data_IF_972185986097
#
_entry.id   IF_972185986097
#
_cell.length_a   1.000
_cell.length_b   1.000
_cell.length_c   1.000
_cell.angle_alpha   90.00
_cell.angle_beta   90.00
_cell.angle_gamma   90.00
#
_symmetry.space_group_name_H-M   'P 1'
#
loop_
_entity.id
_entity.type
_entity.pdbx_description
1 polymer ?
#
# COMPACT_ATOMS: atom_id res chain seq x y z
N UNK A 1 -5.16 32.90 -21.37
CA UNK A 1 -3.79 33.93 -21.02
C UNK A 1 -3.15 33.34 -19.79
N UNK A 2 -3.69 33.12 -18.57
CA UNK A 2 -2.40 32.65 -17.47
C UNK A 2 -1.53 31.37 -17.51
N UNK A 3 -2.29 30.38 -18.36
CA UNK A 3 -1.46 29.18 -18.43
C UNK A 3 -0.40 29.28 -20.07
N UNK A 4 -1.13 29.75 -21.23
CA UNK A 4 -0.31 29.60 -22.27
C UNK A 4 0.99 30.99 -21.52
N UNK A 5 0.74 31.93 -20.70
CA UNK A 5 1.89 32.77 -20.33
C UNK A 5 3.12 32.02 -19.57
N UNK A 6 2.31 31.28 -18.41
CA UNK A 6 3.54 30.33 -17.85
C UNK A 6 4.50 29.27 -18.75
N UNK A 7 3.40 28.63 -19.76
CA UNK A 7 4.02 27.88 -20.84
C UNK A 7 5.31 28.54 -21.55
N UNK A 8 4.74 29.60 -22.33
CA UNK A 8 5.88 30.43 -23.05
C UNK A 8 7.35 30.67 -22.36
N UNK A 9 6.82 31.13 -20.97
CA UNK A 9 7.66 31.16 -20.16
C UNK A 9 8.83 30.30 -19.60
N UNK A 10 7.96 29.22 -19.63
CA UNK A 10 8.79 27.65 -18.95
C UNK A 10 9.09 27.02 -20.59
N UNK A 11 8.99 27.88 -21.56
CA UNK A 11 9.52 26.99 -23.17
C UNK A 11 10.60 27.86 -23.00
N UNK A 12 10.70 29.14 -22.67
CA UNK A 12 11.74 30.27 -23.12
C UNK A 12 13.15 29.52 -21.29
N UNK A 13 12.54 29.19 -20.31
CA UNK A 13 13.51 28.66 -19.32
C UNK A 13 14.25 27.67 -19.60
N UNK A 14 13.47 26.52 -20.71
CA UNK A 14 14.08 24.96 -20.61
C UNK A 14 14.94 25.23 -22.16
N UNK A 15 14.63 26.44 -22.48
CA UNK A 15 15.55 27.09 -23.88
C UNK A 15 17.03 27.42 -23.03
N UNK A 16 16.79 28.43 -22.66
CA UNK A 16 18.33 29.20 -21.68
C UNK A 16 18.98 27.98 -21.02
N UNK A 17 18.24 26.62 -20.47
CA UNK A 17 18.89 26.21 -19.91
C UNK A 17 19.53 24.66 -21.23
N UNK A 18 19.14 24.25 -21.79
CA UNK A 18 19.52 23.55 -22.88
C UNK A 18 21.00 23.67 -23.02
N UNK A 19 21.72 22.59 -22.84
CA UNK A 19 23.19 22.41 -23.01
C UNK A 19 23.85 22.39 -24.80
N UNK A 20 22.68 22.66 -25.48
CA UNK A 20 22.73 22.93 -27.03
C UNK A 20 23.37 24.55 -27.00
N UNK A 21 22.39 25.25 -26.19
CA UNK A 21 22.33 27.03 -26.45
C UNK A 21 23.47 27.41 -25.56
N UNK A 22 24.11 26.66 -24.07
CA UNK A 22 24.80 27.04 -23.53
C UNK A 22 25.86 26.95 -23.44
N UNK A 23 26.76 25.66 -24.49
CA UNK A 23 27.85 25.11 -24.61
C UNK A 23 28.36 24.45 -23.45
N UNK A 24 27.66 24.28 -22.73
CA UNK A 24 27.98 23.64 -20.56
C UNK A 24 27.14 22.56 -20.53
N UNK A 25 28.36 21.16 -20.85
CA UNK A 25 27.59 19.70 -21.16
C UNK A 25 27.95 19.09 -19.69
N UNK A 26 28.06 20.13 -18.47
CA UNK A 26 28.68 19.59 -16.92
C UNK A 26 28.07 20.18 -16.11
N UNK A 27 26.90 21.15 -16.03
CA UNK A 27 26.36 22.43 -15.35
C UNK A 27 25.94 21.15 -14.29
N UNK A 28 26.12 21.43 -12.70
CA UNK A 28 25.47 20.57 -11.71
C UNK A 28 23.84 21.23 -11.71
N UNK A 29 22.79 20.90 -11.06
CA UNK A 29 21.23 20.91 -11.00
C UNK A 29 20.87 22.41 -10.16
N UNK A 30 22.51 22.45 -8.96
CA UNK A 30 22.14 24.09 -8.46
C UNK A 30 22.26 24.60 -9.04
N UNK A 31 23.16 24.75 -10.04
CA UNK A 31 23.66 26.19 -11.13
C UNK A 31 22.96 26.21 -11.83
N UNK A 32 21.80 25.12 -12.71
CA UNK A 32 20.89 25.40 -13.48
C UNK A 32 19.66 25.73 -12.90
N UNK A 33 19.27 25.91 -11.52
CA UNK A 33 18.41 26.38 -10.77
C UNK A 33 18.37 27.61 -10.38
N UNK A 34 19.82 27.58 -10.19
CA UNK A 34 20.24 29.85 -9.48
C UNK A 34 19.70 30.51 -11.53
N UNK A 35 20.03 29.94 -12.22
CA UNK A 35 19.88 30.55 -13.71
C UNK A 35 18.95 31.17 -13.72
N UNK A 36 17.92 29.67 -13.25
CA UNK A 36 16.28 29.65 -14.55
C UNK A 36 15.61 30.20 -13.19
N UNK A 37 16.20 30.48 -11.94
CA UNK A 37 15.41 31.51 -10.51
C UNK A 37 15.83 32.74 -11.24
N UNK A 38 16.92 33.22 -11.33
CA UNK A 38 17.11 34.54 -11.75
C UNK A 38 16.52 35.21 -13.40
N UNK A 39 16.58 34.11 -14.19
CA UNK A 39 16.19 34.49 -15.57
C UNK A 39 14.55 34.69 -15.42
N UNK A 40 13.37 34.21 -14.22
CA UNK A 40 12.23 34.24 -13.93
C UNK A 40 12.35 35.21 -13.43
N UNK A 41 12.60 35.63 -12.49
CA UNK A 41 12.63 37.33 -11.47
C UNK A 41 12.62 37.64 -12.24
N UNK A 42 14.13 38.43 -13.55
CA UNK A 42 14.32 39.09 -13.96
C UNK A 42 12.81 39.54 -15.02
N UNK A 43 12.51 38.09 -15.71
CA UNK A 43 11.37 38.54 -16.55
C UNK A 43 9.83 38.79 -15.89
N UNK A 44 9.22 38.45 -14.82
CA UNK A 44 8.19 38.46 -13.66
C UNK A 44 8.42 39.78 -13.27
N UNK A 45 9.46 40.70 -13.31
CA UNK A 45 9.54 41.92 -12.31
C UNK A 45 9.32 42.94 -13.06
N UNK A 46 9.22 42.68 -14.86
CA UNK A 46 8.87 43.45 -15.75
C UNK A 46 7.34 43.30 -15.79
N UNK A 47 6.59 42.35 -15.57
CA UNK A 47 5.12 42.40 -15.33
C UNK A 47 4.39 43.30 -14.18
N UNK A 48 3.09 43.66 -14.26
CA UNK A 48 2.42 44.04 -13.76
C UNK A 48 1.47 43.40 -13.34
N UNK A 49 2.00 42.39 -12.29
CA UNK A 49 1.59 40.98 -11.34
C UNK A 49 1.90 41.71 -9.56
N UNK A 50 0.78 40.99 -8.98
CA UNK A 50 1.01 41.22 -7.43
C UNK A 50 2.55 40.64 -7.06
N UNK A 51 2.85 40.40 -5.91
CA UNK A 51 4.38 40.07 -5.85
C UNK A 51 4.04 38.89 -5.60
N UNK A 52 2.58 38.27 -4.73
CA UNK A 52 2.51 36.94 -4.68
C UNK A 52 1.87 35.50 -5.75
N UNK A 53 1.64 36.37 -6.97
CA UNK A 53 1.33 35.91 -8.24
C UNK A 53 2.41 35.88 -8.91
N UNK A 54 3.59 36.37 -8.82
CA UNK A 54 4.62 36.27 -9.33
C UNK A 54 5.63 34.82 -8.53
N UNK A 55 5.55 35.16 -7.33
CA UNK A 55 6.30 33.49 -6.46
C UNK A 55 5.41 32.79 -6.71
N UNK A 56 4.05 32.27 -6.85
CA UNK A 56 3.57 31.40 -7.28
C UNK A 56 3.72 30.55 -8.57
N UNK A 57 3.72 32.12 -9.92
CA UNK A 57 4.14 31.59 -10.67
C UNK A 57 5.84 30.77 -11.03
N UNK A 58 6.42 31.76 -10.61
CA UNK A 58 8.01 30.95 -10.61
C UNK A 58 8.09 30.07 -9.19
N UNK A 59 7.68 29.54 -8.14
CA UNK A 59 7.52 28.29 -7.62
C UNK A 59 7.14 27.17 -8.81
N UNK A 60 5.78 27.03 -9.37
CA UNK A 60 5.35 26.54 -10.16
C UNK A 60 5.99 26.21 -11.36
N UNK A 61 7.06 26.94 -12.02
CA UNK A 61 7.62 26.69 -13.24
C UNK A 61 8.88 25.79 -12.52
N UNK A 62 9.59 26.41 -11.75
CA UNK A 62 10.97 26.02 -10.77
C UNK A 62 10.62 23.90 -10.51
N UNK A 63 9.40 24.37 -9.69
CA UNK A 63 8.92 22.60 -9.66
C UNK A 63 8.36 21.72 -10.56
N UNK A 64 8.35 22.60 -12.09
CA UNK A 64 8.28 21.63 -12.75
C UNK A 64 9.53 21.54 -13.72
N UNK A 65 10.36 22.24 -13.25
CA UNK A 65 11.72 21.97 -13.95
C UNK A 65 12.45 21.38 -13.23
N UNK A 66 12.77 21.05 -11.64
CA UNK A 66 13.45 20.78 -10.93
C UNK A 66 13.12 19.26 -9.59
N UNK A 67 11.52 19.75 -9.73
CA UNK A 67 11.22 18.76 -8.92
C UNK A 67 10.10 17.99 -9.55
N UNK A 68 8.47 17.67 -9.01
CA UNK A 68 7.47 16.97 -9.65
C UNK A 68 6.43 18.09 -9.99
N UNK A 69 6.70 19.05 -10.45
CA UNK A 69 6.05 19.87 -11.41
C UNK A 69 4.78 19.93 -10.38
N UNK A 70 3.20 20.28 -10.49
CA UNK A 70 2.29 20.53 -9.46
C UNK A 70 1.56 19.73 -8.71
N UNK A 71 2.44 18.25 -8.75
CA UNK A 71 2.42 17.28 -7.67
C UNK A 71 3.14 17.07 -6.34
N UNK A 72 4.08 17.75 -6.89
CA UNK A 72 5.21 18.80 -5.45
C UNK A 72 4.48 19.03 -3.67
N UNK A 73 3.93 19.67 -4.37
CA UNK A 73 3.07 19.91 -2.58
C UNK A 73 2.36 18.83 -1.98
N UNK A 74 1.57 17.90 -2.49
CA UNK A 74 1.11 16.63 -2.31
C UNK A 74 1.59 15.60 -1.83
N UNK A 75 3.40 15.34 -2.28
CA UNK A 75 4.38 14.53 -2.25
C UNK A 75 4.71 14.85 -0.68
N UNK A 76 4.96 16.01 -0.31
CA UNK A 76 5.38 16.37 1.09
C UNK A 76 3.82 16.10 2.05
N UNK A 77 2.72 16.87 1.48
CA UNK A 77 1.62 16.85 2.31
C UNK A 77 1.34 15.26 3.08
N UNK A 78 1.43 15.00 4.59
CA UNK A 78 1.10 13.61 4.82
C UNK A 78 -0.31 13.20 5.27
N UNK A 79 -1.19 14.47 4.78
CA UNK A 79 -2.75 14.00 4.72
C UNK A 79 -3.07 13.48 3.65
N UNK A 80 -2.00 12.91 2.22
CA UNK A 80 -2.35 12.81 1.14
C UNK A 80 -1.68 11.62 0.80
N UNK A 81 -2.54 10.38 1.07
CA UNK A 81 -2.21 9.06 0.60
C UNK A 81 -1.55 8.13 -0.81
N UNK A 82 -2.48 8.89 -1.59
CA UNK A 82 -2.62 8.42 -3.10
C UNK A 82 -2.73 9.70 -4.04
N UNK A 83 -2.02 9.70 -5.06
CA UNK A 83 -2.06 10.43 -5.77
C UNK A 83 -2.39 9.82 -7.42
N UNK A 84 -3.49 10.16 -7.79
CA UNK A 84 -3.68 10.11 -9.82
C UNK A 84 -3.64 11.13 -10.69
N UNK A 85 -2.78 11.08 -11.24
CA UNK A 85 -2.81 11.84 -12.53
C UNK A 85 -3.31 10.85 -13.81
N UNK A 86 -4.81 10.90 -14.32
CA UNK A 86 -5.31 10.74 -15.42
C UNK A 86 -4.91 11.31 -16.82
N UNK A 87 -4.21 12.16 -17.09
CA UNK A 87 -3.37 12.90 -17.80
C UNK A 87 -3.52 14.91 -17.35
N UNK A 88 -2.79 15.67 -18.32
CA UNK A 88 -2.37 16.61 -17.42
C UNK A 88 -3.06 17.62 -16.99
N UNK A 89 -4.69 17.63 -17.21
CA UNK A 89 -5.57 18.04 -16.95
C UNK A 89 -6.62 17.50 -15.57
N UNK A 90 -6.33 16.22 -14.91
CA UNK A 90 -6.68 15.38 -14.64
C UNK A 90 -6.24 15.10 -13.27
N UNK A 91 -5.92 15.39 -12.20
CA UNK A 91 -5.14 15.44 -10.94
C UNK A 91 -5.89 14.96 -9.87
N UNK A 92 -6.23 13.75 -9.58
CA UNK A 92 -6.86 13.39 -8.00
C UNK A 92 -6.30 12.95 -7.09
N UNK A 93 -5.97 13.74 -5.68
CA UNK A 93 -5.73 12.98 -4.62
C UNK A 93 -6.79 12.29 -3.44
N UNK A 94 -5.84 11.35 -2.95
CA UNK A 94 -6.69 10.50 -1.55
C UNK A 94 -6.27 11.19 -0.05
N UNK A 95 -7.47 11.64 0.46
CA UNK A 95 -7.21 12.40 1.67
C UNK A 95 -8.55 11.89 2.62
N UNK A 96 -7.52 10.87 3.93
CA UNK A 96 -8.77 10.74 4.92
C UNK A 96 -9.63 9.31 4.03
N UNK A 97 -8.86 8.91 3.21
CA UNK A 97 -9.94 7.68 2.13
C UNK A 97 -11.07 8.37 1.79
N UNK A 98 -10.83 9.70 0.92
CA UNK A 98 -11.66 10.09 -0.08
C UNK A 98 -11.09 10.53 -1.20
N UNK A 99 -11.86 10.44 -2.36
CA UNK A 99 -10.54 11.17 -3.90
C UNK A 99 -11.49 12.22 -3.66
N UNK A 100 -10.64 13.67 -4.12
CA UNK A 100 -10.40 14.55 -3.82
C UNK A 100 -9.99 15.35 -5.44
N UNK A 101 -10.77 15.92 -6.47
CA UNK A 101 -10.11 16.65 -7.60
C UNK A 101 -9.29 17.48 -7.27
N UNK A 102 -8.23 18.22 -7.37
CA UNK A 102 -7.30 19.22 -7.04
C UNK A 102 -7.77 20.46 -8.11
N UNK A 103 -8.11 20.15 -9.01
CA UNK A 103 -8.55 21.85 -9.73
C UNK A 103 -7.31 22.21 -10.68
N UNK A 104 -5.65 21.45 -9.87
CA UNK A 104 -4.23 21.61 -10.72
C UNK A 104 -3.67 20.75 -12.05
N UNK A 105 -3.38 21.47 -12.32
CA UNK A 105 -2.86 20.72 -14.06
C UNK A 105 -1.76 21.35 -14.23
N UNK A 106 -1.00 20.12 -15.12
CA UNK A 106 0.31 20.65 -15.75
C UNK A 106 0.07 21.25 -16.65
N UNK A 107 1.27 21.99 -17.57
CA UNK A 107 1.18 22.92 -18.25
C UNK A 107 1.05 21.96 -19.62
N UNK A 108 1.62 20.91 -19.77
CA UNK A 108 1.07 20.00 -21.11
C UNK A 108 1.70 18.61 -20.74
N UNK A 109 1.20 17.95 -21.68
CA UNK A 109 2.19 16.08 -21.58
C UNK A 109 3.10 16.04 -21.56
N UNK A 110 4.11 16.68 -22.11
CA UNK A 110 5.87 16.82 -22.11
C UNK A 110 6.09 16.91 -20.44
N UNK A 111 5.47 17.96 -20.19
CA UNK A 111 6.05 18.19 -18.59
C UNK A 111 5.50 17.04 -17.81
N UNK A 112 4.66 16.64 -18.06
CA UNK A 112 4.05 15.54 -17.14
C UNK A 112 4.96 14.13 -17.56
N UNK A 113 5.58 14.07 -18.77
CA UNK A 113 6.12 13.05 -19.03
C UNK A 113 7.52 12.93 -18.71
N UNK A 114 8.23 14.50 -18.33
CA UNK A 114 9.21 14.51 -18.17
C UNK A 114 9.48 14.66 -16.63
N UNK A 115 8.37 14.42 -15.96
CA UNK A 115 8.12 14.60 -14.79
C UNK A 115 8.55 12.85 -14.01
N UNK A 116 7.76 12.02 -14.77
CA UNK A 116 7.44 10.67 -14.86
C UNK A 116 9.13 9.70 -15.01
N UNK A 117 9.60 10.45 -16.13
CA UNK A 117 10.97 10.34 -16.65
C UNK A 117 11.60 10.95 -15.77
N UNK A 118 11.57 11.83 -14.67
CA UNK A 118 12.57 12.06 -13.33
C UNK A 118 12.41 11.06 -12.48
N UNK A 119 10.96 10.71 -12.12
CA UNK A 119 10.93 9.98 -10.99
C UNK A 119 11.34 8.42 -11.30
N UNK A 120 11.47 7.81 -12.76
CA UNK A 120 11.73 6.65 -13.36
C UNK A 120 13.56 6.88 -13.09
N UNK A 121 13.96 7.78 -13.56
CA UNK A 121 15.54 7.50 -13.75
C UNK A 121 16.11 7.52 -12.68
N UNK A 122 15.28 7.37 -11.04
CA UNK A 122 16.01 7.70 -9.91
C UNK A 122 15.76 5.97 -9.69
N UNK A 123 15.06 5.58 -9.83
CA UNK A 123 14.96 3.91 -9.90
C UNK A 123 15.76 3.24 -10.55
N UNK A 124 15.96 3.06 -11.33
CA UNK A 124 17.20 2.41 -12.62
C UNK A 124 15.65 1.67 -13.26
N UNK A 125 14.94 1.93 -13.52
CA UNK A 125 13.86 1.42 -14.42
C UNK A 125 13.75 2.07 -15.61
N UNK A 126 13.25 1.54 -16.76
CA UNK A 126 13.57 2.18 -18.24
C UNK A 126 11.19 2.50 -18.11
N UNK A 127 11.44 3.60 -18.70
CA UNK A 127 10.01 3.99 -19.46
C UNK A 127 10.29 4.42 -20.85
N UNK A 128 10.13 3.59 -22.11
CA UNK A 128 9.56 4.02 -23.23
C UNK A 128 8.94 3.26 -24.26
N UNK A 129 8.81 3.51 -25.66
CA UNK A 129 7.76 3.31 -26.73
C UNK A 129 7.79 1.29 -26.37
N UNK A 130 9.37 0.88 -26.35
CA UNK A 130 8.92 -0.78 -26.08
C UNK A 130 8.95 -0.99 -25.00
N UNK A 131 9.18 0.01 -23.61
CA UNK A 131 8.44 -0.73 -22.43
C UNK A 131 7.37 0.30 -21.94
N UNK A 132 6.44 0.43 -22.46
CA UNK A 132 5.50 1.69 -22.32
C UNK A 132 4.66 1.47 -20.93
N UNK A 133 5.23 1.02 -19.83
CA UNK A 133 4.52 1.23 -18.59
C UNK A 133 5.65 0.61 -17.53
N UNK A 134 5.59 1.13 -16.39
CA UNK A 134 6.70 0.83 -15.19
C UNK A 134 5.65 0.72 -13.86
N UNK A 135 6.27 -0.42 -12.84
CA UNK A 135 6.61 -0.40 -11.53
C UNK A 135 6.85 -0.58 -10.80
N UNK A 136 8.04 0.76 -9.96
CA UNK A 136 8.94 0.87 -9.27
C UNK A 136 8.71 1.25 -7.77
N UNK A 137 9.09 1.66 -7.09
CA UNK A 137 9.70 1.96 -5.53
C UNK A 137 10.51 3.51 -5.69
N UNK A 138 10.11 4.56 -5.16
CA UNK A 138 10.91 5.48 -4.72
C UNK A 138 11.92 5.57 -3.81
N UNK A 139 12.90 5.99 -3.57
CA UNK A 139 13.61 6.32 -2.12
C UNK A 139 12.87 6.74 -0.99
N UNK A 140 11.86 7.29 -0.91
CA UNK A 140 11.23 7.69 -0.43
C UNK A 140 10.32 6.32 0.21
N UNK A 141 10.02 5.57 -0.35
CA UNK A 141 9.32 4.17 0.08
C UNK A 141 8.08 4.13 -0.88
N UNK A 142 7.61 5.15 -1.60
CA UNK A 142 6.32 5.23 -2.38
C UNK A 142 6.27 4.47 -3.17
N UNK A 143 5.17 3.54 -3.79
CA UNK A 143 4.72 3.41 -5.12
C UNK A 143 4.67 3.95 -6.12
N UNK A 144 5.23 3.77 -7.77
CA UNK A 144 4.77 3.97 -8.66
C UNK A 144 4.31 3.46 -9.87
N UNK A 145 3.35 3.63 -10.53
CA UNK A 145 2.47 3.36 -11.41
C UNK A 145 2.93 4.31 -12.57
N UNK A 146 3.39 3.93 -13.73
CA UNK A 146 3.37 4.93 -14.64
C UNK A 146 2.86 4.31 -15.98
N UNK A 147 1.97 5.03 -17.25
CA UNK A 147 1.74 4.50 -18.66
C UNK A 147 2.13 5.71 -19.49
N UNK A 148 2.76 5.23 -20.61
CA UNK A 148 2.44 6.31 -21.75
C UNK A 148 2.24 5.76 -23.01
N UNK A 149 1.98 7.18 -23.77
CA UNK A 149 1.61 6.36 -25.24
C UNK A 149 2.61 5.67 -25.66
N UNK A 150 2.01 4.58 -26.75
CA UNK A 150 1.05 4.66 -27.49
C UNK A 150 -0.25 3.93 -26.55
N UNK A 151 -0.07 3.40 -25.32
CA UNK A 151 -0.90 2.50 -24.59
C UNK A 151 -1.68 3.07 -23.70
N UNK A 152 -1.29 4.42 -23.18
CA UNK A 152 -2.15 5.01 -22.75
C UNK A 152 -2.48 6.60 -23.80
N UNK A 153 -3.86 6.42 -24.71
CA UNK A 153 -4.00 7.32 -25.44
C UNK A 153 -4.80 8.44 -24.92
N UNK A 154 -4.95 8.68 -24.09
CA UNK A 154 -5.55 10.32 -23.10
C UNK A 154 -3.97 10.80 -22.77
N UNK A 155 -2.91 10.51 -23.19
CA UNK A 155 -1.66 11.07 -22.88
C UNK A 155 -0.73 10.10 -21.65
N UNK A 156 0.29 10.70 -20.95
CA UNK A 156 0.66 9.88 -19.79
C UNK A 156 -0.41 9.83 -18.51
N UNK A 157 0.08 8.74 -18.13
CA UNK A 157 -0.58 8.73 -16.46
C UNK A 157 0.41 8.08 -15.64
N UNK A 158 -0.27 8.40 -14.21
CA UNK A 158 1.07 8.55 -13.15
C UNK A 158 -0.10 7.92 -12.23
N UNK A 159 0.34 6.85 -11.23
CA UNK A 159 -0.18 6.83 -9.58
C UNK A 159 0.85 6.58 -8.66
N UNK A 160 0.71 7.74 -7.73
CA UNK A 160 1.37 7.37 -6.64
C UNK A 160 0.84 6.97 -5.70
N UNK A 161 1.18 6.01 -4.79
CA UNK A 161 0.74 5.67 -3.47
C UNK A 161 1.47 5.57 -2.60
N UNK A 162 1.78 6.67 -1.91
CA UNK A 162 2.69 7.02 -0.58
C UNK A 162 2.33 6.15 0.58
N UNK A 163 3.71 5.70 1.31
CA UNK A 163 3.31 4.67 2.10
C UNK A 163 4.02 5.97 3.59
N UNK A 164 3.23 6.07 4.57
CA UNK A 164 3.76 6.31 5.67
C UNK A 164 5.09 6.46 6.20
N UNK A 165 5.72 7.41 7.03
CA UNK A 165 6.90 6.66 7.38
C UNK A 165 6.92 6.07 8.66
N UNK A 166 5.95 6.34 9.31
CA UNK A 166 5.99 5.61 10.39
C UNK A 166 4.27 4.49 10.50
N UNK A 167 4.05 3.49 10.71
CA UNK A 167 3.19 2.74 10.79
C UNK A 167 2.07 3.09 11.98
N UNK A 168 0.88 3.13 11.40
CA UNK A 168 -0.41 3.21 12.29
C UNK A 168 -0.07 2.39 13.92
N UNK A 169 0.05 2.97 15.19
CA UNK A 169 0.16 2.25 16.59
C UNK A 169 -1.55 1.63 16.14
N UNK A 170 -1.74 0.41 17.33
CA UNK A 170 -3.66 0.26 17.22
C UNK A 170 -4.20 0.64 18.17
N UNK A 171 -3.41 1.89 18.95
CA UNK A 171 -4.17 2.89 19.56
C UNK A 171 -4.54 3.76 19.00
N UNK A 172 -3.64 4.32 17.52
CA UNK A 172 -4.21 5.15 17.03
C UNK A 172 -5.46 4.61 16.07
N UNK A 173 -5.50 3.80 15.55
CA UNK A 173 -6.85 2.31 15.00
C UNK A 173 -7.89 2.53 15.62
N UNK A 174 -8.00 2.34 17.04
CA UNK A 174 -8.99 2.70 18.60
C UNK A 174 -9.24 4.29 18.22
N UNK A 175 -8.71 5.42 18.12
CA UNK A 175 -9.11 6.23 17.93
C UNK A 175 -9.46 6.86 16.75
N UNK A 176 -9.17 6.61 15.85
CA UNK A 176 -9.73 6.29 14.06
C UNK A 176 -11.05 5.98 14.33
N UNK A 177 -11.69 4.87 15.24
CA UNK A 177 -12.58 3.99 15.30
C UNK A 177 -12.44 2.65 14.10
N UNK A 178 -11.68 2.12 14.13
CA UNK A 178 -11.22 0.94 13.13
C UNK A 178 -11.85 0.20 13.71
N UNK A 179 -11.39 -0.84 15.51
CA UNK A 179 -11.84 -1.06 16.11
C UNK A 179 -12.18 -0.66 17.76
N UNK A 180 -12.79 -0.99 18.24
CA UNK A 180 -12.90 -1.08 19.64
C UNK A 180 -12.37 -1.74 20.45
N UNK A 181 -11.83 -0.90 21.75
CA UNK A 181 -10.46 -1.37 22.81
C UNK A 181 -10.54 -2.47 22.83
N UNK A 182 -11.88 -3.37 23.16
CA UNK A 182 -12.27 -4.71 23.95
C UNK A 182 -11.96 -5.81 22.33
N UNK A 183 -11.96 -5.30 20.99
CA UNK A 183 -11.56 -5.61 20.06
C UNK A 183 -9.78 -6.38 19.84
N UNK A 184 -9.73 -4.79 20.03
CA UNK A 184 -7.99 -4.83 19.61
C UNK A 184 -7.34 -5.46 20.76
N UNK A 185 -7.49 -5.43 22.22
CA UNK A 185 -6.99 -6.27 23.53
C UNK A 185 -6.81 -7.78 23.10
N UNK A 186 -8.24 -8.39 22.41
CA UNK A 186 -8.06 -9.51 21.72
C UNK A 186 -7.43 -9.94 21.00
N UNK A 187 -7.27 -9.40 20.02
CA UNK A 187 -6.66 -9.15 18.78
C UNK A 187 -4.69 -9.24 19.59
N UNK A 188 -4.41 -8.40 20.00
CA UNK A 188 -3.28 -8.31 20.62
C UNK A 188 -2.95 -9.77 21.47
N UNK A 189 -3.70 -10.11 21.93
CA UNK A 189 -3.50 -11.06 23.10
C UNK A 189 -3.78 -12.53 22.22
N UNK A 190 -3.99 -12.52 20.75
CA UNK A 190 -3.94 -13.34 20.12
C UNK A 190 -1.98 -13.19 19.22
N UNK A 191 -1.64 -12.68 19.01
CA UNK A 191 -0.61 -12.63 18.52
C UNK A 191 0.51 -12.70 19.37
N UNK A 192 0.54 -11.77 20.55
CA UNK A 192 1.41 -12.81 21.76
C UNK A 192 1.36 -14.27 21.96
N UNK A 193 -0.43 -14.46 21.85
CA UNK A 193 -0.43 -16.44 21.92
C UNK A 193 0.17 -16.90 20.78
N UNK A 194 0.85 -16.31 19.68
CA UNK A 194 1.34 -17.05 18.94
C UNK A 194 -0.16 -17.90 17.89
N UNK A 195 -1.14 -17.33 18.07
CA UNK A 195 -2.06 -17.32 17.38
C UNK A 195 -2.13 -16.95 15.69
N UNK A 196 -2.60 -17.58 14.80
CA UNK A 196 -2.58 -17.55 13.15
C UNK A 196 -3.77 -16.66 12.97
N UNK A 197 -2.97 -15.31 12.49
CA UNK A 197 -4.20 -14.49 11.93
C UNK A 197 -4.44 -14.29 10.39
N UNK A 198 -5.53 -14.49 9.62
CA UNK A 198 -5.32 -14.14 8.50
C UNK A 198 -6.70 -12.39 8.64
N UNK A 199 -5.94 -11.54 7.85
CA UNK A 199 -6.80 -10.02 7.49
C UNK A 199 -7.69 -9.99 6.53
N UNK A 200 -8.25 -10.55 6.64
CA UNK A 200 -9.16 -10.01 5.14
C UNK A 200 -9.93 -8.81 4.92
N UNK A 201 -9.94 -8.81 3.44
CA UNK A 201 -11.00 -7.57 2.66
C UNK A 201 -10.53 -7.01 1.51
N UNK A 202 -11.31 -5.86 0.91
CA UNK A 202 -11.33 -5.24 -0.23
C UNK A 202 -10.04 -4.67 -0.45
N UNK A 203 -9.61 -4.08 -1.61
CA UNK A 203 -8.55 -3.36 -1.88
C UNK A 203 -8.87 -1.70 -1.33
N UNK A 204 -7.75 -1.64 -0.75
CA UNK A 204 -7.91 0.01 0.15
C UNK A 204 -8.63 -0.18 1.26
N UNK A 205 -8.96 -1.15 1.91
CA UNK A 205 -9.40 -1.15 2.74
C UNK A 205 -8.76 -1.17 4.52
N UNK A 206 -7.52 -1.42 4.20
CA UNK A 206 -6.56 -1.12 5.50
C UNK A 206 -5.91 -2.12 5.85
N UNK A 207 -5.78 -3.59 5.06
CA UNK A 207 -6.09 -4.90 6.10
C UNK A 207 -3.90 -4.84 5.89
N UNK A 208 -3.40 -4.60 5.30
CA UNK A 208 -1.84 -4.67 5.71
C UNK A 208 -1.55 -3.38 6.62
N UNK A 209 -2.38 -2.18 6.68
CA UNK A 209 -1.97 -1.54 8.17
C UNK A 209 -2.44 -2.27 8.85
N UNK A 210 -4.19 -2.88 9.23
CA UNK A 210 -4.24 -3.91 10.71
C UNK A 210 -3.07 -4.82 10.82
N UNK A 211 -2.72 -5.53 9.93
CA UNK A 211 -1.27 -6.25 9.92
C UNK A 211 -0.12 -6.26 10.83
N UNK A 212 0.12 -4.67 9.85
CA UNK A 212 1.55 -3.85 10.26
C UNK A 212 1.22 -3.65 11.90
N UNK A 213 -0.28 -3.27 12.27
CA UNK A 213 -0.26 -2.22 13.73
C UNK A 213 0.09 -3.89 14.75
N UNK A 214 -0.84 -4.80 14.43
CA UNK A 214 -1.02 -6.30 15.22
C UNK A 214 0.43 -6.86 15.25
N UNK A 215 1.02 -6.71 14.46
CA UNK A 215 2.49 -7.27 14.23
C UNK A 215 3.64 -6.57 15.12
N UNK A 216 3.55 -5.76 15.47
CA UNK A 216 3.91 -4.71 16.30
C UNK A 216 3.56 -5.35 18.12
N UNK A 217 3.16 -6.48 18.56
CA UNK A 217 3.31 -7.35 19.48
C UNK A 217 3.56 -8.51 19.41
N UNK A 218 4.15 -8.85 18.27
CA UNK A 218 5.04 -10.15 18.38
C UNK A 218 6.28 -9.54 19.29
N UNK A 219 6.68 -10.76 20.69
CA UNK A 219 7.85 -10.23 21.24
C UNK A 219 9.08 -9.87 20.93
N UNK A 220 9.87 -9.32 20.92
CA UNK A 220 11.46 -8.84 20.93
C UNK A 220 12.22 -10.13 20.64
N UNK A 221 12.16 -10.80 21.27
CA UNK A 221 12.83 -12.00 21.65
C UNK A 221 12.72 -12.94 20.07
N UNK A 222 11.65 -12.85 19.33
CA UNK A 222 11.37 -13.65 18.05
C UNK A 222 11.52 -13.22 16.94
N UNK A 223 11.95 -14.21 16.27
CA UNK A 223 12.40 -13.79 14.75
C UNK A 223 11.53 -13.67 14.04
N UNK A 224 11.55 -12.78 12.98
CA UNK A 224 10.60 -12.05 12.25
C UNK A 224 10.76 -12.08 10.87
N UNK A 225 10.07 -13.06 9.88
CA UNK A 225 10.62 -13.03 8.05
C UNK A 225 9.16 -12.55 7.45
N UNK A 226 9.39 -11.20 7.09
CA UNK A 226 8.44 -10.82 6.20
C UNK A 226 8.48 -11.26 4.62
N UNK A 227 7.80 -10.75 4.01
CA UNK A 227 7.28 -11.30 2.61
C UNK A 227 6.82 -10.92 1.74
N UNK A 228 6.58 -9.82 0.92
CA UNK A 228 5.86 -8.82 0.43
C UNK A 228 6.37 -8.81 -0.99
N UNK A 229 5.47 -8.79 -2.22
CA UNK A 229 5.63 -8.09 -4.19
C UNK A 229 6.28 -7.14 -3.59
N UNK A 230 6.24 -6.04 -2.59
CA UNK A 230 6.94 -5.24 -2.27
C UNK A 230 7.09 -4.72 -0.66
N UNK A 231 7.79 -4.49 -0.29
CA UNK A 231 7.89 -3.87 1.41
C UNK A 231 7.05 -3.00 2.09
N UNK A 232 5.55 -3.49 2.48
CA UNK A 232 4.76 -2.10 3.38
C UNK A 232 5.07 -2.13 4.42
N UNK A 233 5.22 -3.48 5.25
CA UNK A 233 5.15 -3.98 6.83
C UNK A 233 6.52 -3.29 6.96
N UNK A 234 6.45 -2.17 8.24
CA UNK A 234 7.46 -1.80 9.03
C UNK A 234 7.49 -1.91 10.14
N UNK A 235 8.17 -3.12 11.09
CA UNK A 235 8.58 -3.51 12.42
C UNK A 235 9.66 -3.20 13.21
N UNK A 236 9.24 -2.24 14.35
CA UNK A 236 10.48 -1.41 14.92
C UNK A 236 10.73 -2.82 15.97
N UNK A 237 11.28 -3.85 15.16
CA UNK A 237 11.60 -5.20 16.23
C UNK A 237 13.56 -5.11 15.89
N UNK A 238 13.73 -5.79 17.19
CA UNK A 238 15.21 -6.16 16.70
C UNK A 238 15.87 -7.39 15.97
N UNK A 239 14.62 -7.97 16.03
CA UNK A 239 15.31 -9.62 14.58
C UNK A 239 14.21 -9.77 13.63
N UNK A 240 14.07 -8.97 12.43
CA UNK A 240 13.33 -8.84 11.62
C UNK A 240 14.25 -8.72 10.33
N UNK A 241 13.61 -9.71 9.64
CA UNK A 241 14.24 -9.64 7.86
C UNK A 241 13.32 -9.49 7.13
N UNK A 242 13.41 -8.56 6.13
CA UNK A 242 12.24 -8.11 5.03
C UNK A 242 12.66 -8.72 4.04
N UNK A 243 11.94 -9.62 3.16
CA UNK A 243 11.81 -10.00 1.80
C UNK A 243 11.27 -9.44 0.79
N UNK A 244 11.59 -9.16 -0.30
CA UNK A 244 10.75 -8.93 -1.44
C UNK A 244 11.28 -9.72 -2.47
N UNK A 245 9.42 -9.86 -3.39
CA UNK A 245 9.60 -10.49 -4.56
C UNK A 245 10.27 -10.03 -5.46
N UNK A 246 10.56 -10.47 -6.59
CA UNK A 246 11.16 -9.64 -7.83
C UNK A 246 10.33 -10.08 -8.75
N UNK A 247 9.95 -9.35 -9.60
CA UNK A 247 9.32 -9.95 -10.93
C UNK A 247 10.53 -9.96 -12.11
N UNK A 248 10.05 -10.45 -13.11
CA UNK A 248 11.04 -10.90 -14.12
C UNK A 248 11.65 -10.02 -14.68
N UNK A 249 13.47 -9.88 -15.29
CA UNK A 249 13.71 -8.57 -15.77
C UNK A 249 12.68 -8.44 -17.22
N UNK A 250 13.20 -7.82 -18.26
CA UNK A 250 12.58 -7.83 -19.55
C UNK A 250 12.91 -8.69 -20.20
N UNK A 251 14.05 -9.68 -20.04
CA UNK A 251 14.31 -10.90 -20.83
C UNK A 251 13.40 -11.98 -20.26
N UNK A 252 12.50 -11.89 -19.53
CA UNK A 252 11.63 -12.92 -18.60
C UNK A 252 12.04 -13.51 -17.63
N UNK A 253 13.61 -13.33 -17.26
CA UNK A 253 14.48 -14.04 -16.62
C UNK A 253 14.49 -13.70 -14.72
N UNK A 254 14.97 -14.33 -14.00
CA UNK A 254 14.89 -13.95 -12.74
C UNK A 254 14.22 -14.03 -11.94
N UNK A 255 12.46 -14.20 -12.10
CA UNK A 255 11.77 -13.70 -11.15
C UNK A 255 12.07 -14.48 -9.93
N UNK A 256 11.61 -13.75 -8.75
CA UNK A 256 11.61 -14.51 -7.50
C UNK A 256 10.40 -14.43 -7.28
N UNK A 257 9.42 -15.67 -6.77
CA UNK A 257 7.89 -15.51 -6.17
C UNK A 257 7.56 -15.01 -4.85
N UNK A 258 6.76 -14.90 -4.22
CA UNK A 258 6.38 -15.21 -2.76
C UNK A 258 6.57 -16.29 -2.64
N UNK A 259 6.10 -17.66 -3.27
CA UNK A 259 6.20 -18.89 -2.83
C UNK A 259 7.88 -19.44 -2.52
N UNK A 260 8.75 -18.88 -3.70
CA UNK A 260 10.30 -19.25 -3.45
C UNK A 260 10.98 -18.83 -2.02
N UNK A 261 10.20 -17.21 -1.53
CA UNK A 261 10.73 -16.85 -0.13
C UNK A 261 10.18 -17.85 0.82
N UNK A 262 8.66 -17.74 0.81
CA UNK A 262 7.98 -18.79 1.44
C UNK A 262 8.96 -19.82 1.80
N UNK A 263 9.55 -20.47 0.86
CA UNK A 263 9.82 -21.99 1.15
C UNK A 263 11.73 -21.68 2.16
N UNK A 264 12.06 -20.33 1.47
CA UNK A 264 13.46 -20.42 1.78
C UNK A 264 13.21 -19.80 2.97
N UNK A 265 12.53 -19.41 3.24
CA UNK A 265 12.57 -18.23 5.04
C UNK A 265 12.37 -19.59 5.98
N UNK A 266 12.20 -20.96 5.39
CA UNK A 266 11.74 -22.19 6.63
C UNK A 266 12.93 -22.23 7.07
N UNK A 267 14.04 -22.00 6.34
CA UNK A 267 15.41 -22.33 6.58
C UNK A 267 16.55 -21.30 7.37
N UNK A 268 15.67 -20.15 7.22
CA UNK A 268 15.81 -19.12 8.45
C UNK A 268 15.59 -19.11 9.83
N UNK A 269 15.02 -20.25 10.26
CA UNK A 269 14.71 -20.38 11.46
C UNK A 269 13.85 -19.24 11.80
N UNK A 270 12.92 -18.94 11.13
CA UNK A 270 11.96 -17.99 11.67
C UNK A 270 11.81 -18.29 12.82
N UNK A 271 10.34 -17.30 14.13
CA UNK A 271 9.55 -17.55 15.27
C UNK A 271 8.62 -17.47 14.47
N UNK A 272 8.19 -16.62 13.57
CA UNK A 272 7.14 -15.89 12.69
C UNK A 272 7.74 -15.72 11.20
N UNK A 273 6.45 -15.93 10.34
CA UNK A 273 6.42 -15.45 9.08
C UNK A 273 5.57 -14.69 9.08
N UNK A 274 5.49 -13.56 8.42
CA UNK A 274 4.76 -12.42 8.05
C UNK A 274 4.34 -12.53 6.63
N UNK A 275 3.54 -12.79 5.40
CA UNK A 275 3.33 -12.59 4.45
C UNK A 275 1.94 -11.54 3.95
N UNK A 276 2.84 -11.08 3.24
CA UNK A 276 1.89 -9.39 3.16
C UNK A 276 0.66 -9.82 2.31
N UNK A 277 0.71 -10.57 1.66
CA UNK A 277 -0.70 -10.75 1.07
C UNK A 277 -0.34 -12.12 0.34
N UNK A 278 -1.57 -12.79 0.57
CA UNK A 278 -1.29 -14.31 -0.28
C UNK A 278 -2.32 -14.14 -1.56
N UNK A 279 -1.91 -14.26 -2.72
CA UNK A 279 -3.05 -13.91 -3.89
C UNK A 279 -2.65 -15.63 -4.75
N UNK A 280 -2.17 -16.76 -4.40
CA UNK A 280 -1.64 -17.86 -5.05
C UNK A 280 -1.09 -19.33 -4.38
N UNK A 281 -0.27 -19.62 -5.35
CA UNK A 281 0.13 -21.52 -4.56
C UNK A 281 0.87 -21.34 -3.06
N UNK A 282 1.45 -19.83 -3.07
CA UNK A 282 2.19 -19.88 -1.70
C UNK A 282 1.28 -19.85 -0.42
N UNK A 283 -0.17 -20.08 -0.43
CA UNK A 283 -0.67 -20.48 0.25
C UNK A 283 -0.65 -21.75 0.85
N UNK A 284 -0.75 -22.39 0.15
CA UNK A 284 -0.24 -24.18 0.62
C UNK A 284 1.09 -23.85 1.69
N UNK A 285 2.35 -23.17 1.04
CA UNK A 285 3.44 -23.57 1.99
C UNK A 285 3.61 -23.01 2.95
N UNK A 286 2.18 -21.68 3.19
CA UNK A 286 1.69 -21.07 4.45
C UNK A 286 0.98 -22.01 5.49
N UNK A 287 0.33 -22.58 4.78
CA UNK A 287 -0.65 -23.10 5.67
C UNK A 287 0.16 -24.66 6.39
N UNK A 288 1.02 -24.76 5.70
CA UNK A 288 2.02 -25.97 6.33
C UNK A 288 2.67 -25.48 7.10
N UNK A 289 4.22 -23.95 6.70
CA UNK A 289 4.29 -23.31 7.66
C UNK A 289 3.94 -23.56 9.21
N UNK A 290 2.28 -22.72 9.21
CA UNK A 290 1.11 -22.66 10.66
C UNK A 290 1.18 -24.06 11.20
N UNK A 291 1.06 -24.77 10.39
CA UNK A 291 0.74 -26.41 11.03
C UNK A 291 2.36 -26.99 11.53
N UNK A 292 3.45 -26.58 11.15
CA UNK A 292 4.58 -27.40 11.30
C UNK A 292 5.77 -26.60 12.07
N UNK A 293 5.50 -25.58 13.12
CA UNK A 293 6.32 -25.21 14.24
C UNK A 293 6.34 -23.53 14.27
N UNK A 294 5.85 -22.68 12.66
CA UNK A 294 5.76 -21.20 12.58
C UNK A 294 4.43 -20.64 12.83
N UNK A 295 3.79 -21.05 13.99
CA UNK A 295 2.67 -20.63 14.64
C UNK A 295 3.03 -18.92 15.14
N UNK A 296 1.56 -18.53 14.94
CA UNK A 296 1.75 -16.86 15.14
C UNK A 296 2.12 -16.12 13.86
N UNK A 297 1.58 -16.60 12.79
CA UNK A 297 2.14 -16.95 11.50
C UNK A 297 0.99 -15.17 11.31
N UNK A 298 0.96 -14.29 10.11
CA UNK A 298 0.36 -13.17 9.80
C UNK A 298 -0.33 -13.54 8.61
N UNK A 299 -0.93 -12.83 7.75
CA UNK A 299 -1.17 -12.73 6.26
C UNK A 299 -2.36 -11.86 5.84
N UNK A 300 -2.66 -11.27 4.91
CA UNK A 300 -3.73 -10.24 4.54
C UNK A 300 -3.98 -11.32 2.83
N UNK A 301 -5.33 -11.43 2.99
CA UNK A 301 -5.97 -11.48 1.69
C UNK A 301 -7.09 -11.02 1.25
N UNK A 302 -7.25 -11.19 -0.16
CA UNK A 302 -8.89 -10.39 -1.03
C UNK A 302 -9.99 -11.04 -0.59
N UNK A 303 -10.98 -10.82 0.20
CA UNK A 303 -12.19 -11.21 0.10
C UNK A 303 -13.66 -10.64 0.28
N UNK A 304 -14.74 -10.86 0.49
CA UNK A 304 -15.95 -10.59 0.54
C UNK A 304 -16.55 -10.51 2.16
N UNK A 305 -16.25 -11.81 2.51
CA UNK A 305 -16.52 -12.42 3.80
C UNK A 305 -15.54 -12.85 4.50
N UNK A 306 -15.32 -13.07 5.54
CA UNK A 306 -14.90 -14.37 6.35
C UNK A 306 -14.74 -15.70 5.85
N UNK A 307 -16.07 -16.34 5.35
CA UNK A 307 -16.32 -16.94 4.91
C UNK A 307 -15.77 -17.45 3.41
N UNK A 308 -15.76 -16.17 2.31
CA UNK A 308 -15.30 -16.21 1.03
C UNK A 308 -13.79 -16.26 1.02
N UNK A 309 -13.61 -15.62 2.33
CA UNK A 309 -11.63 -15.95 2.16
C UNK A 309 -10.98 -17.21 2.53
N UNK A 310 -11.88 -18.09 3.37
CA UNK A 310 -11.77 -19.96 3.13
C UNK A 310 -11.85 -20.06 1.97
N UNK A 311 -12.61 -20.19 1.11
CA UNK A 311 -13.13 -20.47 -0.05
C UNK A 311 -12.11 -20.31 -0.87
N UNK A 312 -11.38 -18.97 -0.90
CA UNK A 312 -10.24 -18.13 -1.95
C UNK A 312 -9.11 -18.65 -1.67
N UNK A 313 -8.64 -19.27 -0.30
CA UNK A 313 -7.62 -20.30 0.18
C UNK A 313 -7.86 -21.18 -0.18
N UNK A 314 -8.88 -22.13 -0.10
CA UNK A 314 -8.82 -23.26 -1.08
C UNK A 314 -8.24 -23.29 -2.40
N UNK A 315 -9.02 -22.16 -3.07
CA UNK A 315 -8.50 -22.11 -4.10
C UNK A 315 -7.08 -22.13 -4.51
N UNK A 316 -6.55 -20.75 -4.16
CA UNK A 316 -5.05 -20.33 -3.59
C UNK A 316 -4.21 -21.89 -3.53
N UNK A 317 -4.62 -22.57 -2.98
CA UNK A 317 -3.44 -24.06 -2.93
C UNK A 317 -4.03 -24.85 -4.01
N UNK A 318 -5.25 -25.10 -4.34
CA UNK A 318 -5.11 -25.80 -5.57
C UNK A 318 -4.35 -25.30 -6.89
N UNK A 319 -3.89 -24.10 -6.75
CA UNK A 319 -2.67 -22.87 -7.93
C UNK A 319 -1.71 -23.49 -7.35
N UNK A 320 -0.98 -24.32 -6.46
CA UNK A 320 -0.17 -24.76 -5.97
C UNK A 320 0.55 -25.72 -6.92
N UNK A 321 -0.11 -26.12 -7.78
CA UNK A 321 0.32 -27.40 -9.06
C UNK A 321 0.27 -28.90 -7.73
N UNK A 322 -0.30 -28.93 -6.34
CA UNK A 322 0.23 -29.80 -6.06
C UNK A 322 -2.04 -30.31 -5.82
N UNK A 323 -1.81 -31.79 -6.54
CA UNK A 323 -3.55 -32.02 -6.33
C UNK A 323 -3.69 -32.92 -4.91
N UNK A 324 -4.55 -31.80 -4.11
CA UNK A 324 -4.73 -32.58 -2.83
C UNK A 324 -6.04 -32.47 -2.86
N UNK A 325 -6.75 -33.72 -2.49
CA UNK A 325 -8.19 -33.72 -2.04
C UNK A 325 -8.86 -32.65 -1.27
N UNK A 326 -10.12 -31.88 -1.59
CA UNK A 326 -10.36 -30.47 -1.21
C UNK A 326 -10.91 -30.79 0.11
N UNK A 327 -10.89 -31.76 0.64
CA UNK A 327 -11.17 -32.02 2.57
C UNK A 327 -10.10 -32.55 2.93
N UNK A 328 -9.36 -32.77 2.76
CA UNK A 328 -7.62 -32.51 2.87
C UNK A 328 -7.16 -31.33 3.05
N UNK A 329 -7.27 -30.30 1.99
CA UNK A 329 -7.42 -28.75 2.06
C UNK A 329 -8.09 -28.07 3.29
N UNK A 330 -9.00 -28.57 3.75
CA UNK A 330 -10.27 -27.92 4.57
C UNK A 330 -9.66 -28.12 5.74
N UNK A 331 -9.31 -29.55 5.66
CA UNK A 331 -8.61 -29.52 7.62
C UNK A 331 -7.46 -29.19 7.45
N UNK A 332 -6.31 -28.44 6.54
CA UNK A 332 -5.47 -28.18 6.65
C UNK A 332 -5.27 -26.70 7.03
N UNK A 333 -6.50 -25.66 6.80
CA UNK A 333 -6.76 -24.27 6.55
C UNK A 333 -7.67 -24.61 8.26
N UNK A 334 -8.34 -25.55 8.49
CA UNK A 334 -9.20 -25.53 9.65
C UNK A 334 -8.27 -25.79 11.00
N UNK A 335 -7.23 -26.48 10.78
CA UNK A 335 -5.65 -26.86 11.73
C UNK A 335 -5.12 -25.43 11.68
N UNK A 336 -4.69 -24.93 10.63
CA UNK A 336 -3.34 -23.90 10.49
C UNK A 336 -3.90 -22.54 11.12
N UNK A 337 -5.40 -22.41 10.61
CA UNK A 337 -5.57 -20.60 11.07
C UNK A 337 -6.78 -20.44 12.15
N UNK A 338 -6.29 -20.03 12.87
CA UNK A 338 -7.29 -19.46 14.14
C UNK A 338 -8.32 -18.28 14.01
N UNK A 339 -7.41 -17.11 13.53
CA UNK A 339 -8.75 -15.89 13.58
C UNK A 339 -8.30 -15.55 12.14
N UNK A 340 -9.69 -14.79 11.56
CA UNK A 340 -10.19 -14.24 10.44
C UNK A 340 -10.57 -12.42 11.06
N UNK A 341 -10.28 -11.68 10.66
CA UNK A 341 -10.42 -10.35 10.97
C UNK A 341 -11.32 -9.78 9.48
N UNK A 342 -11.93 -9.52 9.40
CA UNK A 342 -12.14 -8.67 8.06
C UNK A 342 -12.66 -7.26 8.45
N UNK A 343 -11.67 -6.79 7.39
CA UNK A 343 -11.32 -5.19 7.32
C UNK A 343 -12.39 -4.60 5.94
N UNK A 344 -13.33 -3.08 6.14
CA UNK A 344 -14.05 -2.86 4.87
C UNK A 344 -13.82 -1.68 5.25
N UNK A 345 -13.46 -1.08 3.71
CA UNK A 345 -13.85 0.91 3.60
C UNK A 345 -15.58 1.59 3.38
N UNK A 346 -15.78 2.29 4.47
CA UNK A 346 -17.15 2.62 4.74
C UNK A 346 -17.19 3.98 4.04
N UNK A 347 -18.62 4.20 3.50
CA UNK A 347 -18.60 4.98 2.93
C UNK A 347 -18.72 6.18 3.05
N UNK A 348 -18.36 6.32 4.61
CA UNK A 348 -17.51 7.70 4.75
C UNK A 348 -16.47 7.80 4.36
N UNK A 349 -15.45 6.72 4.02
CA UNK A 349 -14.29 6.45 3.65
C UNK A 349 -13.24 6.48 4.64
N UNK A 350 -13.86 6.11 6.00
CA UNK A 350 -13.32 5.57 7.21
C UNK A 350 -13.00 3.81 6.96
N UNK A 351 -12.04 3.26 7.51
CA UNK A 351 -11.62 1.77 7.18
C UNK A 351 -11.86 1.46 8.71
N UNK A 352 -12.70 0.32 8.74
CA UNK A 352 -13.06 -0.22 10.04
C UNK A 352 -12.72 -1.94 9.65
N UNK A 353 -13.29 -2.45 10.81
CA UNK A 353 -13.03 -4.35 11.16
C UNK A 353 -14.83 -4.33 11.46
N UNK A 354 -15.18 -5.12 10.26
CA UNK A 354 -16.38 -5.74 10.54
C UNK A 354 -16.89 -6.86 10.98
N UNK A 355 -16.17 -7.80 11.12
CA UNK A 355 -16.05 -9.49 11.88
C UNK A 355 -14.60 -9.73 12.33
N UNK A 356 -14.63 -10.31 13.66
CA UNK A 356 -13.57 -10.82 14.06
C UNK A 356 -14.23 -12.52 14.35
N UNK A 357 -14.01 -13.39 13.97
CA UNK A 357 -13.93 -14.69 13.71
C UNK A 357 -12.82 -15.64 13.85
N UNK A 358 -13.32 -17.11 15.13
CA UNK A 358 -12.45 -17.80 15.28
C UNK A 358 -13.11 -19.26 14.07
N UNK A 359 -11.63 -19.72 14.15
CA UNK A 359 -11.90 -21.10 13.11
C UNK A 359 -12.14 -22.27 14.07
N UNK A 360 -13.32 -22.59 14.87
CA UNK A 360 -13.27 -23.47 15.83
C UNK A 360 -13.44 -25.09 15.68
N UNK A 361 -12.85 -25.36 14.11
CA UNK A 361 -12.65 -26.83 13.59
C UNK A 361 -13.32 -27.52 12.39
N UNK A 362 -13.25 -28.34 12.40
CA UNK A 362 -14.56 -28.77 10.93
C UNK A 362 -15.27 -29.96 11.28
N UNK A 363 -16.21 -30.00 10.70
CA UNK A 363 -17.78 -30.73 11.18
C UNK A 363 -17.75 -31.07 9.30
N UNK A 364 -17.43 -33.10 9.28
CA UNK A 364 -17.47 -33.28 8.02
C UNK A 364 -16.85 -33.08 6.99
N UNK A 365 -17.17 -31.60 6.07
CA UNK A 365 -16.08 -31.30 5.18
C UNK A 365 -16.85 -29.59 5.45
N UNK A 366 -16.94 -29.26 6.26
CA UNK A 366 -17.42 -27.60 6.46
C UNK A 366 -16.24 -27.11 7.53
N UNK A 367 -16.02 -26.07 6.98
CA UNK A 367 -15.05 -25.69 8.74
C UNK A 367 -15.89 -24.75 9.46
N UNK A 368 -15.90 -24.77 10.90
CA UNK A 368 -16.76 -24.42 11.94
C UNK A 368 -16.16 -22.83 12.46
N UNK A 369 -16.75 -21.90 12.30
CA UNK A 369 -16.68 -20.42 12.17
C UNK A 369 -17.57 -20.08 13.30
N UNK A 370 -16.62 -19.24 14.49
CA UNK A 370 -17.76 -18.32 15.78
C UNK A 370 -17.11 -16.94 15.54
N UNK A 371 -18.17 -16.36 15.06
CA UNK A 371 -18.08 -14.90 15.34
C UNK A 371 -18.04 -14.29 16.60
N UNK A 372 -16.67 -13.36 16.95
CA UNK A 372 -16.95 -13.22 18.53
C UNK A 372 -16.93 -11.61 18.51
N UNK A 373 -16.77 -11.03 17.74
CA UNK A 373 -16.53 -9.64 16.93
C UNK A 373 -17.82 -8.98 15.51
N UNK A 374 -18.85 -8.75 15.79
CA UNK A 374 -19.93 -8.07 14.64
C UNK A 374 -20.10 -7.19 14.59
N UNK A 375 -20.17 -6.64 13.20
CA UNK A 375 -20.44 -5.23 13.20
C UNK A 375 -21.93 -4.70 12.80
N UNK A 376 -22.32 -4.06 14.51
CA UNK A 376 -23.93 -3.67 14.33
C UNK A 376 -24.10 -2.17 13.52
N UNK A 377 -25.05 -2.26 12.44
CA UNK A 377 -25.43 -1.45 11.77
C UNK A 377 -26.36 -0.66 12.94
N UNK A 378 -25.94 0.86 12.87
CA UNK A 378 -26.86 2.09 13.80
C UNK A 378 -27.63 2.69 12.22
N UNK A 379 -29.05 3.07 12.69
CA UNK A 379 -29.95 3.61 11.83
C UNK A 379 -30.08 2.71 11.07
N UNK A 380 -29.98 1.48 10.75
CA UNK A 380 -29.82 0.10 9.35
C UNK A 380 -29.33 1.29 8.25
N UNK A 381 -28.36 1.97 8.69
CA UNK A 381 -26.70 2.15 7.50
C UNK A 381 -25.33 1.36 7.89
N UNK A 382 -25.65 0.54 7.17
CA UNK A 382 -23.92 -0.77 6.99
C UNK A 382 -23.15 0.62 6.83
N UNK A 383 -23.13 2.06 6.77
CA UNK A 383 -21.87 3.06 6.66
C UNK A 383 -21.94 3.42 8.09
N UNK A 384 -23.11 3.50 8.74
CA UNK A 384 -22.64 3.97 10.47
C UNK A 384 -22.95 2.84 11.24
N UNK A 385 -21.94 2.57 12.03
CA UNK A 385 -22.14 1.46 12.85
C UNK A 385 -20.69 1.31 13.69
N UNK A 386 -20.67 -0.20 14.88
CA UNK A 386 -19.42 -0.03 15.65
C UNK A 386 -19.60 -1.77 15.74
N UNK A 387 -18.06 -2.02 15.78
CA UNK A 387 -18.10 -3.42 15.83
C UNK A 387 -18.21 -3.62 17.58
N UNK A 388 -19.17 -4.64 17.75
CA UNK A 388 -19.76 -5.13 18.82
C UNK A 388 -19.38 -6.75 19.26
N UNK A 389 -18.91 -6.69 20.49
CA UNK A 389 -19.17 -8.53 21.30
C UNK A 389 -20.47 -9.18 20.73
N UNK A 390 -20.43 -10.54 20.55
CA UNK A 390 -21.48 -11.34 20.09
C UNK A 390 -22.25 -11.70 21.16
N UNK A 391 -21.76 -11.82 22.49
CA UNK A 391 -22.03 -12.71 23.83
C UNK A 391 -21.08 -13.82 23.71
N UNK A 392 -20.39 -14.36 22.45
CA UNK A 392 -20.11 -15.60 22.30
C UNK A 392 -18.90 -16.06 22.97
N UNK A 393 -18.67 -17.22 23.91
CA UNK A 393 -17.01 -16.66 24.77
C UNK A 393 -16.35 -17.13 23.57
N UNK A 394 -14.61 -17.09 23.94
CA UNK A 394 -13.85 -17.21 22.73
C UNK A 394 -13.34 -18.48 23.10
N UNK A 395 -12.91 -19.57 22.04
CA UNK A 395 -12.96 -21.03 22.26
C UNK A 395 -11.47 -20.77 22.69
N UNK A 396 -10.43 -19.92 22.34
CA UNK A 396 -8.97 -19.63 22.74
C UNK A 396 -8.48 -18.81 24.12
N UNK A 397 -9.64 -18.00 24.68
CA UNK A 397 -9.45 -17.65 25.63
C UNK A 397 -10.71 -17.59 26.71
N UNK A 398 -11.19 -18.80 27.42
CA UNK A 398 -12.27 -18.98 28.20
C UNK A 398 -11.71 -18.72 29.25
N UNK A 399 -10.94 -18.36 30.04
CA UNK A 399 -10.92 -18.01 31.34
C UNK A 399 -10.88 -16.59 32.18
N UNK A 400 -11.52 -15.88 31.02
CA UNK A 400 -11.62 -13.69 31.19
C UNK A 400 -12.77 -13.69 31.87
N UNK A 401 -12.97 -13.53 33.10
CA UNK A 401 -14.69 -13.63 34.02
C UNK A 401 -15.03 -12.79 33.01
N UNK A 402 -14.85 -11.42 32.33
CA UNK A 402 -15.47 -10.95 30.89
C UNK A 402 -15.56 -12.31 29.73
N UNK A 403 -16.22 -11.87 29.29
CA UNK A 403 -16.48 -12.99 27.89
C UNK A 403 -15.80 -11.22 27.26
N UNK A 404 -15.34 -11.64 26.05
CA UNK A 404 -14.96 -10.69 24.94
C UNK A 404 -16.38 -9.67 24.60
N UNK A 405 -17.48 -9.56 24.68
CA UNK A 405 -18.82 -9.54 24.60
C UNK A 405 -19.33 -8.09 24.97
#
# INVERSE_FOLDING_TARGET
MAAEFQRSLHQKVVSLLDPRNTGRISEGEESMRERAEQYLRDELDRMLLPEEERETVRRGILDELFAYGPITPFLSDPVVTEIMVNGKNSIYVEKEGKLVPTGIAFLSDETLRGTIDRMVSRVNRRLDESSPYVDARLPDGSRINAIIPPVCLSGPCLTIRKFRKEPFSLEELIGLRTLPQEAADYLREAVIRRMNIIVSGGTGSGKTTLLNALSQFIPDEERIVTIEDAAEIKLMKPHVIILEARPPNIEGTGSISIRDLVRNSLRMRPDRIIVGECRGGEALDMLQAMNTGHDGSITTGHANTPRDMLRRLETMVLLSGIEIPVKAIREQIASAIDILVHVCRMGDGRRAVTSITEVTGMSESQILLQELFRWKEERGSIREGTLTGTGIPSKFFPCRETAWA
#
